data_IF_894431868736
#
_entry.id   IF_894431868736
#
_cell.length_a   1.000
_cell.length_b   1.000
_cell.length_c   1.000
_cell.angle_alpha   90.00
_cell.angle_beta   90.00
_cell.angle_gamma   90.00
#
_symmetry.space_group_name_H-M   'P 1'
#
loop_
_entity.id
_entity.type
_entity.pdbx_description
1 polymer ?
#
# COMPACT_ATOMS: atom_id res chain seq x y z
N UNK A 1 -11.55 37.72 -3.73
CA UNK A 1 -12.43 35.93 -3.62
C UNK A 1 -11.63 35.87 -5.30
N UNK A 2 -10.31 36.10 -5.15
CA UNK A 2 -9.51 35.93 -6.45
C UNK A 2 -8.37 34.82 -6.34
N UNK A 3 -7.95 34.63 -5.19
CA UNK A 3 -6.43 33.63 -4.98
C UNK A 3 -7.12 32.02 -5.12
N UNK A 4 -8.20 31.57 -4.58
CA UNK A 4 -9.12 30.41 -4.34
C UNK A 4 -9.05 29.70 -6.11
N UNK A 5 -9.21 30.52 -7.23
CA UNK A 5 -9.24 30.66 -8.44
C UNK A 5 -7.97 30.22 -8.73
N UNK A 6 -6.93 30.71 -8.13
CA UNK A 6 -5.95 30.72 -8.76
C UNK A 6 -5.36 29.24 -7.95
N UNK A 7 -5.39 28.72 -6.86
CA UNK A 7 -5.00 28.13 -6.18
C UNK A 7 -5.58 26.47 -6.98
N UNK A 8 -6.69 26.55 -7.03
CA UNK A 8 -7.18 25.37 -7.71
C UNK A 8 -6.84 25.13 -9.22
N UNK A 9 -6.18 26.04 -9.75
CA UNK A 9 -5.42 25.67 -11.30
C UNK A 9 -4.39 25.83 -10.89
N UNK A 10 -3.88 26.20 -10.07
CA UNK A 10 -2.18 25.63 -9.71
C UNK A 10 -2.20 24.32 -9.27
N UNK A 11 -3.40 23.78 -8.67
CA UNK A 11 -3.37 22.29 -8.12
C UNK A 11 -3.32 21.20 -9.54
N UNK A 12 -4.58 21.85 -10.52
CA UNK A 12 -5.08 21.27 -11.60
C UNK A 12 -3.51 20.98 -12.66
N UNK A 13 -2.94 22.15 -12.58
CA UNK A 13 -1.65 21.94 -13.63
C UNK A 13 -0.50 20.85 -13.25
N UNK A 14 -0.52 21.40 -11.45
CA UNK A 14 0.60 20.07 -10.71
C UNK A 14 -0.14 18.28 -10.61
N UNK A 15 -1.20 18.15 -10.64
CA UNK A 15 -1.91 17.32 -11.12
C UNK A 15 -1.64 16.13 -12.41
N UNK A 16 -2.01 17.38 -13.32
CA UNK A 16 -1.54 17.22 -14.73
C UNK A 16 -0.37 16.54 -15.26
N UNK A 17 0.71 17.54 -14.54
CA UNK A 17 2.20 16.81 -14.46
C UNK A 17 2.43 15.87 -14.20
N UNK A 18 2.18 15.63 -12.78
CA UNK A 18 2.48 14.46 -12.03
C UNK A 18 2.04 13.06 -12.83
N UNK A 19 0.91 13.33 -13.83
CA UNK A 19 0.35 12.60 -14.17
C UNK A 19 0.63 11.50 -15.43
N UNK A 20 2.23 12.33 -15.97
CA UNK A 20 3.00 12.24 -16.90
C UNK A 20 2.23 12.12 -18.39
N UNK A 21 2.65 12.44 -19.22
CA UNK A 21 1.73 12.05 -20.70
C UNK A 21 1.25 10.49 -20.64
N UNK A 22 0.15 11.37 -21.16
CA UNK A 22 -1.00 9.68 -21.55
C UNK A 22 -0.33 8.75 -22.18
N UNK A 23 0.58 8.75 -23.38
CA UNK A 23 0.75 8.58 -24.60
C UNK A 23 2.12 7.51 -23.57
N UNK A 24 2.66 7.47 -22.58
CA UNK A 24 3.12 6.58 -21.63
C UNK A 24 2.79 5.54 -20.69
N UNK A 25 1.46 5.55 -20.75
CA UNK A 25 0.93 4.38 -20.17
C UNK A 25 1.08 3.38 -21.27
N UNK A 26 1.99 2.30 -21.19
CA UNK A 26 1.98 1.15 -21.67
C UNK A 26 0.79 0.33 -21.81
N UNK A 27 0.08 0.42 -22.74
CA UNK A 27 -1.60 -0.11 -22.66
C UNK A 27 -0.75 -1.57 -22.54
N UNK A 28 -0.74 -1.41 -21.04
CA UNK A 28 -1.13 -3.51 -21.16
C UNK A 28 -1.44 -3.80 -21.81
N UNK A 29 -0.67 -5.17 -23.03
CA UNK A 29 -1.43 -5.98 -24.32
C UNK A 29 -1.59 -6.82 -22.80
N UNK A 30 -3.66 -6.59 -22.61
CA UNK A 30 -4.19 -7.53 -22.32
C UNK A 30 -3.96 -8.60 -23.61
N UNK A 31 -3.00 -9.36 -23.20
CA UNK A 31 -3.24 -10.58 -23.99
C UNK A 31 -4.59 -11.37 -24.05
N UNK A 32 -5.14 -10.32 -25.02
CA UNK A 32 -6.55 -10.98 -25.26
C UNK A 32 -6.52 -12.55 -25.58
N UNK A 33 -7.24 -13.64 -24.80
CA UNK A 33 -7.01 -15.11 -24.60
C UNK A 33 -6.33 -15.59 -25.80
N UNK A 34 -5.33 -16.19 -25.64
CA UNK A 34 -4.48 -16.26 -26.38
C UNK A 34 -5.20 -17.57 -27.42
N UNK A 35 -5.66 -17.21 -28.65
CA UNK A 35 -6.12 -18.72 -29.53
C UNK A 35 -5.71 -19.57 -28.89
N UNK A 36 -6.33 -20.92 -28.68
CA UNK A 36 -5.14 -22.17 -28.24
C UNK A 36 -4.45 -22.63 -29.69
N UNK A 37 -3.56 -22.70 -29.61
CA UNK A 37 -2.24 -23.30 -30.23
C UNK A 37 -3.01 -24.50 -30.52
N UNK A 38 -3.53 -25.25 -31.65
CA UNK A 38 -3.69 -26.51 -31.79
C UNK A 38 -3.01 -27.97 -31.04
N UNK A 39 -2.18 -27.66 -30.66
CA UNK A 39 -1.24 -28.73 -30.08
C UNK A 39 -0.77 -28.45 -28.37
N UNK A 40 -1.37 -27.40 -27.83
CA UNK A 40 -1.10 -27.29 -26.62
C UNK A 40 -2.34 -28.83 -25.91
N UNK A 41 -1.56 -29.54 -24.98
CA UNK A 41 -2.21 -30.52 -24.24
C UNK A 41 -3.00 -30.15 -23.38
N UNK A 42 -4.34 -29.73 -23.67
CA UNK A 42 -5.48 -29.18 -22.38
C UNK A 42 -5.20 -30.06 -21.49
N UNK A 43 -4.79 -29.88 -20.34
CA UNK A 43 -4.70 -30.08 -18.99
C UNK A 43 -5.75 -30.81 -18.57
N UNK A 44 -6.42 -32.24 -19.18
CA UNK A 44 -7.63 -32.76 -18.37
C UNK A 44 -7.28 -32.53 -16.92
N UNK A 45 -8.46 -31.96 -16.46
CA UNK A 45 -8.72 -31.87 -14.79
C UNK A 45 -8.34 -32.91 -14.52
N UNK A 46 -7.50 -33.34 -13.84
CA UNK A 46 -6.72 -34.59 -13.38
C UNK A 46 -7.55 -33.67 -11.67
N UNK A 47 -8.38 -34.81 -11.43
CA UNK A 47 -9.05 -34.84 -10.14
C UNK A 47 -8.16 -34.99 -9.16
N UNK A 48 -8.02 -33.83 -8.04
CA UNK A 48 -7.04 -33.58 -7.25
C UNK A 48 -6.52 -34.97 -6.76
N UNK A 49 -5.95 -35.66 -6.36
CA UNK A 49 -5.18 -36.90 -5.17
C UNK A 49 -5.01 -36.28 -4.05
N UNK A 50 -5.75 -36.92 -3.27
CA UNK A 50 -5.54 -36.31 -1.84
C UNK A 50 -3.98 -36.29 -1.53
N UNK A 51 -2.87 -36.55 -2.32
CA UNK A 51 -1.31 -36.28 -2.05
C UNK A 51 -1.16 -35.05 -2.59
N UNK A 52 -1.59 -34.69 -3.54
CA UNK A 52 -1.48 -33.46 -4.46
C UNK A 52 -2.73 -32.09 -3.58
N UNK A 53 -3.40 -32.64 -2.62
CA UNK A 53 -3.96 -31.31 -2.06
C UNK A 53 -3.70 -31.36 -0.94
N UNK A 54 -3.03 -32.20 -0.38
CA UNK A 54 -1.73 -32.36 0.72
C UNK A 54 -0.69 -31.02 0.46
N UNK A 55 0.15 -31.60 -0.75
CA UNK A 55 1.46 -30.43 -1.40
C UNK A 55 0.73 -29.13 -1.27
N UNK A 56 -0.55 -29.34 -2.15
CA UNK A 56 -1.19 -27.41 -1.87
C UNK A 56 -1.18 -26.53 -0.48
N UNK A 57 -1.84 -27.64 -0.09
CA UNK A 57 -2.13 -27.14 1.24
C UNK A 57 -0.75 -26.70 1.78
N UNK A 58 0.33 -27.53 2.06
CA UNK A 58 1.72 -27.32 2.82
C UNK A 58 2.27 -25.57 1.74
N UNK A 59 2.02 -25.63 0.38
CA UNK A 59 2.76 -25.24 -0.08
C UNK A 59 1.67 -23.79 -0.21
N UNK A 60 0.31 -23.77 0.29
CA UNK A 60 -0.28 -22.67 0.37
C UNK A 60 -0.03 -22.14 2.22
N UNK A 61 0.39 -22.77 2.78
CA UNK A 61 0.20 -22.50 4.30
C UNK A 61 2.08 -21.79 4.09
N UNK A 62 2.87 -22.30 3.79
CA UNK A 62 4.52 -21.53 3.78
C UNK A 62 4.39 -20.33 2.57
N UNK A 63 3.39 -20.25 1.87
CA UNK A 63 3.29 -19.05 1.19
C UNK A 63 2.81 -17.66 2.04
N UNK A 64 1.73 -17.83 2.86
CA UNK A 64 1.13 -17.14 3.37
C UNK A 64 2.17 -16.90 4.57
N UNK A 65 2.63 -17.53 5.40
CA UNK A 65 4.11 -17.30 6.00
C UNK A 65 5.18 -16.59 6.14
N UNK A 66 5.57 -17.00 4.04
CA UNK A 66 6.93 -16.28 3.71
C UNK A 66 6.44 -14.81 3.14
N UNK A 67 4.90 -14.37 3.40
CA UNK A 67 4.75 -12.84 2.84
C UNK A 67 4.29 -12.22 4.38
N UNK A 68 3.96 -12.86 5.31
CA UNK A 68 4.08 -12.37 6.62
C UNK A 68 5.43 -11.88 7.49
N UNK A 69 6.63 -12.58 6.87
CA UNK A 69 7.88 -12.35 7.55
C UNK A 69 8.27 -11.01 6.58
N UNK A 70 7.85 -10.92 5.53
CA UNK A 70 8.21 -9.86 4.76
C UNK A 70 7.48 -8.06 5.16
N UNK A 71 6.47 -8.06 6.24
CA UNK A 71 6.25 -7.45 6.81
C UNK A 71 6.99 -6.45 7.03
N UNK A 72 7.59 -5.06 7.02
CA UNK A 72 8.61 -4.36 7.22
C UNK A 72 8.40 -4.27 8.71
N UNK A 73 9.82 -4.78 9.28
CA UNK A 73 10.43 -4.27 10.43
C UNK A 73 9.93 -3.06 11.43
N UNK A 74 10.28 -2.14 9.96
CA UNK A 74 9.96 -0.90 10.46
C UNK A 74 8.20 -0.50 10.34
N UNK A 75 6.85 -1.38 10.15
CA UNK A 75 5.79 -0.98 10.75
C UNK A 75 5.32 -1.68 12.07
N UNK A 76 5.94 -2.83 12.75
CA UNK A 76 5.67 -3.08 14.33
C UNK A 76 6.53 -2.15 15.39
N UNK A 77 7.84 -1.65 14.53
CA UNK A 77 8.80 -0.58 15.32
C UNK A 77 7.98 0.74 14.99
N UNK A 78 7.06 1.08 14.48
CA UNK A 78 7.02 2.48 14.41
C UNK A 78 6.71 3.52 15.49
N UNK A 79 6.15 2.47 16.49
CA UNK A 79 5.75 2.75 18.40
C UNK A 79 6.69 2.60 19.34
N UNK A 80 8.18 1.68 18.78
CA UNK A 80 8.75 1.22 19.43
C UNK A 80 10.30 2.31 19.01
N UNK A 81 9.94 3.07 18.01
CA UNK A 81 11.45 3.60 17.85
C UNK A 81 11.28 5.13 18.38
N UNK A 82 12.09 4.98 19.49
CA UNK A 82 12.83 6.27 20.45
C UNK A 82 12.59 7.24 19.09
N UNK A 83 12.72 8.61 19.42
CA UNK A 83 12.50 9.75 19.13
C UNK A 83 10.86 9.88 17.56
N UNK A 84 10.36 9.15 17.34
CA UNK A 84 9.07 9.23 16.96
C UNK A 84 7.87 9.99 17.46
N UNK A 85 7.09 10.96 16.70
CA UNK A 85 6.37 11.59 17.41
C UNK A 85 4.73 10.98 18.42
N UNK A 86 4.95 9.48 18.06
CA UNK A 86 4.10 8.54 18.50
C UNK A 86 4.62 8.12 19.91
N UNK A 87 5.90 7.72 19.88
CA UNK A 87 6.13 7.39 21.05
C UNK A 87 6.26 8.41 22.23
N UNK A 88 6.47 9.84 21.87
CA UNK A 88 7.18 11.18 22.20
C UNK A 88 5.63 11.21 22.97
N UNK A 89 4.43 11.51 21.89
CA UNK A 89 2.81 11.46 22.84
C UNK A 89 2.60 10.36 23.92
N UNK A 90 2.74 9.18 23.56
CA UNK A 90 2.28 8.38 24.10
C UNK A 90 3.39 8.16 25.69
N UNK A 91 4.36 8.90 25.79
CA UNK A 91 5.31 9.23 27.24
C UNK A 91 4.74 9.95 27.64
N UNK A 92 4.27 11.11 27.01
CA UNK A 92 3.57 12.41 27.52
C UNK A 92 2.19 11.96 28.15
N UNK A 93 1.57 11.05 27.09
CA UNK A 93 0.22 10.50 27.86
C UNK A 93 0.42 9.89 28.87
N UNK A 94 1.45 8.75 29.09
CA UNK A 94 1.70 7.89 30.30
C UNK A 94 2.03 9.09 31.62
N UNK A 95 2.51 10.50 31.52
CA UNK A 95 2.83 11.20 32.42
C UNK A 95 1.50 12.28 32.69
N UNK A 96 0.48 11.61 32.15
CA UNK A 96 -0.54 12.98 32.53
C UNK A 96 -0.35 14.45 31.76
N UNK A 97 0.72 14.60 30.93
CA UNK A 97 0.81 15.55 29.85
C UNK A 97 0.69 15.40 28.59
N UNK A 98 -0.45 17.01 28.40
CA UNK A 98 -0.98 17.28 26.81
C UNK A 98 0.22 17.08 26.38
N UNK A 99 -0.51 16.40 25.25
CA UNK A 99 0.74 15.38 23.32
C UNK A 99 1.17 16.52 22.92
N UNK A 100 2.19 15.96 22.10
CA UNK A 100 2.20 16.77 21.10
C UNK A 100 1.71 18.10 20.02
N UNK A 101 0.62 17.13 19.78
CA UNK A 101 -0.70 18.01 19.06
C UNK A 101 -1.28 19.47 19.88
N UNK A 102 -1.49 19.08 21.08
CA UNK A 102 -1.76 20.15 21.58
C UNK A 102 -1.35 21.38 21.62
N UNK A 103 0.45 21.53 21.55
CA UNK A 103 1.08 22.16 21.50
C UNK A 103 0.89 22.99 20.04
N UNK A 104 1.05 21.93 18.62
CA UNK A 104 0.95 22.69 17.87
C UNK A 104 -0.41 23.51 17.41
N UNK A 105 -1.46 22.89 18.21
CA UNK A 105 -2.60 23.52 17.96
C UNK A 105 -3.02 25.21 18.24
N UNK A 106 -2.33 25.38 19.79
CA UNK A 106 -2.06 26.22 20.21
C UNK A 106 -1.32 27.74 19.53
N UNK A 107 -0.63 26.48 18.64
CA UNK A 107 0.52 28.11 17.34
C UNK A 107 -0.25 28.17 16.26
N UNK A 108 -1.31 27.31 15.69
CA UNK A 108 -2.11 27.25 14.70
C UNK A 108 -2.49 28.75 14.81
N UNK A 109 -2.06 30.18 13.87
CA UNK A 109 -2.41 30.95 13.78
C UNK A 109 -3.64 31.69 12.63
N UNK A 110 -4.47 29.73 12.52
CA UNK A 110 -5.27 30.04 11.40
C UNK A 110 -6.54 29.37 12.13
N UNK A 111 -6.55 29.67 13.79
CA UNK A 111 -7.53 29.35 14.63
C UNK A 111 -8.45 30.43 14.89
#
# INVERSE_FOLDING_TARGET
MEDDESYSSAMSRILQNARGPLEDIEEFETSGPAEPEPNTPTPTPIAPTDDRLAILRMAAIMAVLSMSDRAPSTTLQVGRRLGTSWAQDHRLSAMGLPGLAHSTQQRASWR
#
